data_IF_656948724970
#
_entry.id   IF_656948724970
#
_cell.length_a   1.000
_cell.length_b   1.000
_cell.length_c   1.000
_cell.angle_alpha   90.00
_cell.angle_beta   90.00
_cell.angle_gamma   90.00
#
_symmetry.space_group_name_H-M   'P 1'
#
loop_
_entity.id
_entity.type
_entity.pdbx_description
1 polymer ?
#
# COMPACT_ATOMS: atom_id res chain seq x y z
N UNK A 1 8.96 -22.42 -16.78
CA UNK A 1 7.66 -22.55 -16.25
C UNK A 1 6.56 -21.98 -16.52
N UNK A 2 5.32 -21.70 -16.18
CA UNK A 2 4.58 -21.03 -16.44
C UNK A 2 4.01 -20.36 -15.45
N UNK A 3 4.59 -19.62 -14.22
CA UNK A 3 3.94 -18.79 -13.31
C UNK A 3 4.03 -17.58 -13.48
N UNK A 4 2.63 -17.29 -12.68
CA UNK A 4 2.38 -15.83 -12.56
C UNK A 4 3.04 -14.99 -11.74
N UNK A 5 3.52 -13.98 -11.40
CA UNK A 5 4.05 -13.18 -10.61
C UNK A 5 2.70 -12.23 -10.21
N UNK A 6 2.08 -11.74 -9.58
CA UNK A 6 0.70 -11.63 -8.93
C UNK A 6 1.48 -10.37 -7.78
N UNK A 7 1.33 -8.64 -7.61
CA UNK A 7 1.94 -8.06 -6.40
C UNK A 7 0.91 -6.75 -6.32
N UNK A 8 0.60 -6.57 -5.22
CA UNK A 8 -0.02 -5.72 -4.45
C UNK A 8 1.30 -4.11 -4.58
N UNK A 9 0.73 -3.12 -4.48
CA UNK A 9 1.27 -1.46 -4.12
C UNK A 9 2.18 -1.58 -3.38
N UNK A 10 3.18 -1.35 -2.37
CA UNK A 10 3.60 -1.06 -1.27
C UNK A 10 3.93 0.29 -1.00
N UNK A 11 4.47 1.03 -0.21
CA UNK A 11 4.89 2.54 0.07
C UNK A 11 5.83 3.08 -1.52
N UNK A 12 6.66 2.23 -1.92
CA UNK A 12 7.07 2.86 -2.67
C UNK A 12 6.74 2.72 -4.25
N UNK A 13 6.18 2.03 -4.47
CA UNK A 13 5.07 2.12 -5.68
C UNK A 13 4.47 2.97 -6.28
N UNK A 14 4.44 3.40 -7.57
CA UNK A 14 4.05 4.86 -8.02
C UNK A 14 2.04 3.79 -7.78
N UNK A 15 1.25 4.26 -7.37
CA UNK A 15 -0.02 3.86 -7.46
C UNK A 15 -0.76 3.76 -8.92
N UNK A 16 -0.57 4.39 -9.77
CA UNK A 16 -1.22 4.72 -11.26
C UNK A 16 -0.82 3.06 -11.90
N UNK A 17 -0.33 2.26 -11.03
CA UNK A 17 0.25 1.01 -12.11
C UNK A 17 -0.24 0.24 -11.74
N UNK A 18 -1.33 0.50 -10.27
CA UNK A 18 -2.33 -0.83 -10.04
C UNK A 18 -3.42 -0.53 -10.65
N UNK A 19 -4.00 0.04 -11.19
CA UNK A 19 -5.27 0.19 -12.24
C UNK A 19 -5.83 -1.51 -12.77
N UNK A 20 -5.30 -2.19 -12.63
CA UNK A 20 -5.15 -3.38 -13.53
C UNK A 20 -5.32 -3.28 -15.25
N UNK A 21 -4.75 -1.95 -15.61
CA UNK A 21 -4.90 -1.39 -16.64
C UNK A 21 -3.44 -1.43 -17.61
N UNK A 22 -2.71 -0.01 -16.74
CA UNK A 22 -1.57 0.32 -16.89
C UNK A 22 -0.69 -0.87 -17.19
N UNK A 23 -0.25 -1.28 -16.46
CA UNK A 23 1.05 -2.26 -16.06
C UNK A 23 0.95 -3.46 -16.70
N UNK A 24 0.99 -3.84 -18.20
CA UNK A 24 0.95 -4.66 -19.31
C UNK A 24 1.73 -5.59 -19.30
N UNK A 25 2.32 -6.53 -18.56
CA UNK A 25 3.18 -7.98 -18.82
C UNK A 25 2.48 -9.45 -18.84
N UNK A 26 2.90 -9.95 -19.58
CA UNK A 26 2.49 -11.29 -19.60
C UNK A 26 2.28 -12.30 -18.72
N UNK A 27 2.82 -12.41 -17.37
CA UNK A 27 2.93 -13.16 -16.37
C UNK A 27 3.34 -12.10 -15.13
N UNK A 28 3.45 -10.88 -15.13
CA UNK A 28 3.58 -10.03 -13.95
C UNK A 28 2.50 -8.74 -13.64
N UNK A 29 1.83 -9.31 -12.88
CA UNK A 29 0.33 -8.32 -12.89
C UNK A 29 0.46 -7.76 -11.93
N UNK A 30 0.35 -6.26 -11.92
CA UNK A 30 0.05 -5.38 -10.38
C UNK A 30 -1.50 -5.35 -10.44
N UNK A 31 -1.70 -5.41 -9.42
CA UNK A 31 -3.23 -5.41 -8.87
C UNK A 31 -4.30 -4.14 -8.47
N UNK A 32 -5.09 -3.83 -8.53
CA UNK A 32 -5.74 -2.93 -7.65
C UNK A 32 -5.99 -3.87 -6.20
N UNK A 33 -6.19 -2.17 -5.13
CA UNK A 33 -6.62 -2.91 -4.17
C UNK A 33 -8.30 -3.44 -3.91
N UNK A 34 -8.39 -4.11 -3.09
CA UNK A 34 -9.73 -4.79 -3.23
C UNK A 34 -9.83 -5.90 -4.48
N UNK A 35 -8.76 -6.21 -4.86
CA UNK A 35 -8.46 -7.66 -5.98
C UNK A 35 -9.11 -8.57 -4.73
N UNK A 36 -9.29 -9.37 -5.90
CA UNK A 36 -9.49 -11.04 -4.79
C UNK A 36 -8.72 -12.00 -6.03
N UNK A 37 -8.18 -12.68 -5.18
CA UNK A 37 -7.16 -14.20 -6.38
C UNK A 37 -7.54 -15.30 -5.84
N UNK A 38 -7.76 -16.47 -6.66
CA UNK A 38 -8.09 -17.48 -7.14
C UNK A 38 -7.21 -18.52 -7.16
N UNK A 39 -6.65 -19.25 -6.08
CA UNK A 39 -5.53 -19.77 -6.68
C UNK A 39 -5.40 -20.90 -5.66
N UNK A 40 -4.97 -22.30 -5.85
CA UNK A 40 -5.25 -23.68 -4.88
C UNK A 40 -6.32 -23.66 -4.09
N UNK A 41 -7.41 -23.52 -4.75
CA UNK A 41 -8.93 -23.40 -3.44
C UNK A 41 -8.63 -22.36 -2.52
N UNK A 42 -8.06 -21.44 -2.65
CA UNK A 42 -8.15 -20.17 -1.46
C UNK A 42 -8.65 -19.42 -2.45
N UNK A 43 -9.31 -18.29 -2.11
CA UNK A 43 -9.55 -16.81 -1.82
C UNK A 43 -8.82 -15.60 -1.28
N UNK A 44 -8.05 -15.56 -1.77
CA UNK A 44 -6.87 -14.32 -1.30
C UNK A 44 -7.38 -12.77 -1.71
N UNK A 45 -7.82 -12.28 -0.61
CA UNK A 45 -8.40 -10.47 -0.73
C UNK A 45 -6.77 -9.93 -0.52
N UNK A 46 -6.27 -9.13 -1.53
CA UNK A 46 -5.48 -8.08 -1.58
C UNK A 46 -5.46 -6.72 -1.85
N UNK A 47 -5.09 -6.19 -0.65
CA UNK A 47 -4.82 -4.50 -0.40
C UNK A 47 -3.63 -4.06 0.14
N UNK A 48 -2.84 -3.26 -0.98
CA UNK A 48 -1.83 -2.48 -1.28
C UNK A 48 -1.81 -1.53 0.09
N UNK A 49 -0.36 -0.36 -0.15
CA UNK A 49 -0.28 0.51 0.47
C UNK A 49 0.27 0.40 1.92
N UNK A 50 1.32 1.43 2.13
CA UNK A 50 1.34 1.78 3.64
C UNK A 50 2.38 2.83 3.39
N UNK A 51 2.35 3.80 4.53
CA UNK A 51 3.10 4.94 4.64
C UNK A 51 4.57 5.02 4.54
N UNK A 52 4.94 5.51 3.98
CA UNK A 52 6.64 6.02 4.01
C UNK A 52 6.89 6.78 5.36
N UNK A 53 7.73 5.65 6.13
CA UNK A 53 8.34 6.40 7.32
C UNK A 53 9.55 7.68 6.77
N UNK A 54 9.84 7.59 6.10
CA UNK A 54 11.22 8.56 5.49
C UNK A 54 10.73 9.96 4.76
N UNK A 55 9.21 9.64 4.74
CA UNK A 55 8.73 10.81 3.50
C UNK A 55 9.19 11.82 3.76
N UNK A 56 9.64 12.50 4.70
CA UNK A 56 9.76 13.77 4.69
C UNK A 56 10.97 14.19 4.20
N UNK A 57 12.03 13.41 4.54
CA UNK A 57 13.65 12.83 3.92
C UNK A 57 13.02 13.19 2.40
N UNK A 58 12.60 11.89 1.69
CA UNK A 58 12.26 11.97 0.14
C UNK A 58 11.71 13.55 -0.50
N UNK A 59 10.25 14.29 0.37
CA UNK A 59 10.13 15.68 -0.03
C UNK A 59 11.15 16.67 0.18
N UNK A 60 12.04 16.11 1.12
CA UNK A 60 13.01 17.19 1.35
C UNK A 60 14.44 17.09 -0.11
N UNK A 61 14.63 15.93 -0.22
CA UNK A 61 15.28 15.38 -1.63
C UNK A 61 14.95 16.58 -2.77
N UNK A 62 13.85 15.62 -2.88
CA UNK A 62 13.08 16.02 -4.61
C UNK A 62 13.44 17.76 -4.18
N UNK A 63 12.74 18.69 -3.41
CA UNK A 63 12.78 19.94 -3.29
C UNK A 63 13.96 20.33 -3.75
N UNK A 64 15.11 20.03 -2.54
CA UNK A 64 16.87 20.27 -3.27
C UNK A 64 17.11 19.50 -4.82
N UNK A 65 16.56 18.95 -4.99
CA UNK A 65 16.67 18.35 -6.55
C UNK A 65 16.55 19.41 -7.68
N UNK A 66 14.87 19.96 -7.35
CA UNK A 66 13.95 21.11 -8.28
C UNK A 66 14.75 22.12 -8.22
N UNK A 67 15.52 22.60 -6.93
CA UNK A 67 16.00 24.07 -6.88
C UNK A 67 17.51 23.76 -7.98
N UNK A 68 18.03 23.04 -7.52
CA UNK A 68 18.90 22.94 -8.29
C UNK A 68 19.27 22.85 -10.30
N UNK A 69 17.87 22.23 -10.44
CA UNK A 69 17.48 22.08 -12.13
C UNK A 69 16.96 23.17 -12.22
N UNK A 70 16.32 24.16 -11.30
CA UNK A 70 16.14 25.67 -11.91
C UNK A 70 16.86 26.51 -11.59
N UNK A 71 17.97 26.33 -10.91
CA UNK A 71 19.43 27.15 -11.28
C UNK A 71 20.40 26.95 -12.20
N UNK A 72 20.16 25.43 -12.83
CA UNK A 72 20.91 25.25 -14.05
C UNK A 72 19.88 25.80 -15.69
N UNK A 73 18.85 26.13 -15.55
CA UNK A 73 17.94 26.65 -16.69
C UNK A 73 17.56 25.14 -17.16
N UNK A 74 17.01 24.16 -16.55
CA UNK A 74 16.64 23.18 -16.85
C UNK A 74 14.86 23.25 -15.99
N UNK A 75 14.02 24.04 -17.20
CA UNK A 75 12.53 23.98 -16.59
C UNK A 75 11.68 23.07 -17.15
N UNK A 76 12.15 21.84 -17.22
CA UNK A 76 11.18 21.02 -17.56
C UNK A 76 10.75 20.18 -16.53
N UNK A 77 9.75 20.44 -15.26
CA UNK A 77 8.98 20.24 -14.59
C UNK A 77 8.52 18.53 -14.95
N UNK A 78 8.94 17.92 -14.40
CA UNK A 78 8.77 15.82 -14.88
C UNK A 78 7.84 15.83 -13.49
N UNK A 79 6.22 16.40 -14.09
CA UNK A 79 5.52 15.85 -13.28
C UNK A 79 5.51 14.46 -12.83
N UNK A 80 5.34 13.55 -13.57
CA UNK A 80 5.28 12.01 -13.41
C UNK A 80 6.23 11.40 -12.51
N UNK A 81 7.25 11.55 -11.95
CA UNK A 81 8.25 10.60 -11.70
C UNK A 81 8.60 11.38 -10.03
N UNK A 82 8.42 11.29 -9.27
CA UNK A 82 8.46 11.67 -7.98
C UNK A 82 9.91 10.97 -7.62
N UNK A 83 10.95 11.96 -8.18
CA UNK A 83 12.38 10.94 -7.59
C UNK A 83 12.93 10.36 -6.89
N UNK A 84 12.08 10.05 -5.65
CA UNK A 84 12.22 10.04 -4.57
C UNK A 84 11.06 8.58 -4.16
N UNK A 85 10.11 8.60 -5.04
CA UNK A 85 9.68 7.18 -4.58
C UNK A 85 8.48 7.63 -3.93
N UNK A 86 8.18 8.85 -3.60
CA UNK A 86 6.78 8.89 -2.64
C UNK A 86 5.37 9.64 -3.31
N UNK A 87 4.62 8.92 -2.62
CA UNK A 87 3.31 9.49 -3.19
C UNK A 87 2.49 9.62 -2.20
N UNK A 88 1.99 11.06 -2.25
CA UNK A 88 0.63 10.98 -1.28
C UNK A 88 -0.57 10.22 -1.56
N UNK A 89 -1.21 9.15 -2.01
CA UNK A 89 -1.95 8.43 -1.70
C UNK A 89 -1.21 6.50 -1.59
N UNK A 90 0.07 6.57 -1.17
CA UNK A 90 0.40 5.77 -1.27
C UNK A 90 0.14 4.49 0.46
N UNK A 91 -0.89 5.31 1.14
CA UNK A 91 -1.46 4.89 2.05
C UNK A 91 -2.88 4.19 1.60
N UNK A 92 -3.04 3.08 3.02
CA UNK A 92 -4.20 2.06 2.32
C UNK A 92 -5.52 3.02 2.36
N UNK A 93 -6.30 2.26 1.99
CA UNK A 93 -7.68 3.19 1.99
C UNK A 93 -8.60 2.04 2.51
N UNK A 94 -9.78 2.25 3.04
CA UNK A 94 -10.37 1.40 3.52
C UNK A 94 -11.99 1.70 2.97
N UNK A 95 -11.98 0.87 2.13
CA UNK A 95 -13.64 1.20 1.45
C UNK A 95 -14.13 -0.22 1.88
N UNK A 96 -15.46 0.13 2.40
CA UNK A 96 -16.41 -0.53 2.87
C UNK A 96 -17.33 -1.60 1.41
N UNK A 97 -17.42 -0.40 0.93
CA UNK A 97 -18.49 -0.69 -0.24
C UNK A 97 -17.84 -1.88 -1.33
N UNK A 98 -16.36 -1.60 -1.50
CA UNK A 98 -15.99 -2.71 -2.69
C UNK A 98 -15.46 -4.19 -1.62
N UNK A 99 -15.57 -3.67 -0.49
CA UNK A 99 -15.41 -4.99 0.56
C UNK A 99 -16.66 -5.86 0.67
N UNK A 100 -17.73 -5.19 0.85
CA UNK A 100 -19.35 -5.91 0.86
C UNK A 100 -19.59 -6.27 -0.01
N UNK A 101 -18.93 -6.21 -1.38
CA UNK A 101 -18.94 -6.61 -2.76
C UNK A 101 -18.30 -8.07 -3.02
N UNK A 102 -17.28 -7.78 -2.73
CA UNK A 102 -16.67 -9.32 -2.57
C UNK A 102 -17.48 -9.87 -1.80
N UNK A 103 -17.71 -9.72 -0.36
CA UNK A 103 -17.80 -10.82 0.60
C UNK A 103 -19.68 -11.37 0.13
N UNK A 104 -20.28 -10.69 -0.31
CA UNK A 104 -21.53 -10.78 -1.35
C UNK A 104 -21.68 -11.93 -2.17
N UNK A 105 -20.26 -12.28 -2.64
CA UNK A 105 -19.97 -12.84 -4.07
C UNK A 105 -19.04 -14.38 -3.75
N UNK A 106 -17.91 -14.12 -2.42
CA UNK A 106 -17.94 -14.96 -2.14
C UNK A 106 -17.29 -15.44 -1.00
N UNK A 107 -15.94 -16.14 -0.63
CA UNK A 107 -15.42 -16.08 0.99
C UNK A 107 -14.21 -16.18 0.89
N UNK A 108 -13.75 -15.22 1.97
CA UNK A 108 -12.54 -15.21 1.50
C UNK A 108 -11.43 -15.45 2.98
N UNK A 109 -10.51 -16.28 2.76
CA UNK A 109 -9.86 -17.15 3.50
C UNK A 109 -8.11 -17.11 3.40
N UNK A 110 -7.33 -16.22 2.67
CA UNK A 110 -6.10 -15.71 2.74
C UNK A 110 -6.22 -14.21 3.13
N UNK A 111 -6.10 -13.13 3.13
CA UNK A 111 -5.59 -11.50 3.14
C UNK A 111 -4.01 -11.41 3.17
N UNK A 112 -3.72 -10.75 2.24
CA UNK A 112 -2.59 -10.22 1.64
C UNK A 112 -2.35 -8.38 2.31
N UNK A 113 -1.65 -7.94 2.66
CA UNK A 113 -1.50 -6.54 2.94
C UNK A 113 0.02 -6.05 2.97
N UNK A 114 0.06 -4.53 2.67
CA UNK A 114 1.45 -4.20 2.63
C UNK A 114 1.41 -3.75 4.70
N UNK A 115 0.46 -3.33 4.98
CA UNK A 115 0.54 -2.98 6.69
C UNK A 115 -0.43 -4.31 7.30
N UNK A 116 -0.05 -3.92 8.61
CA UNK A 116 -0.78 -5.18 9.82
C UNK A 116 -2.33 -4.12 10.40
N UNK A 117 -2.79 -5.02 10.74
CA UNK A 117 -3.70 -4.27 12.23
C UNK A 117 -2.90 -4.08 13.01
N UNK A 118 -3.28 -3.45 13.90
CA UNK A 118 -2.63 -2.84 15.16
C UNK A 118 -2.30 -3.70 16.23
N UNK A 119 -2.89 -4.73 16.29
CA UNK A 119 -2.98 -6.10 17.11
C UNK A 119 -1.86 -7.00 16.84
N UNK A 120 -1.47 -6.52 15.60
CA UNK A 120 0.05 -7.69 14.76
C UNK A 120 1.26 -7.09 15.68
N UNK A 121 1.91 -7.57 16.16
CA UNK A 121 3.23 -7.05 16.39
C UNK A 121 4.24 -7.16 15.58
N UNK A 122 4.73 -6.08 15.06
CA UNK A 122 6.15 -5.89 14.35
C UNK A 122 7.33 -6.54 14.68
N UNK A 123 8.14 -6.90 13.84
CA UNK A 123 9.09 -8.02 14.41
C UNK A 123 10.23 -6.76 14.57
N UNK A 124 10.44 -5.84 14.17
CA UNK A 124 11.05 -4.19 14.81
C UNK A 124 10.35 -3.09 14.83
N UNK A 125 10.71 -2.92 16.13
CA UNK A 125 9.96 -1.36 16.37
C UNK A 125 11.22 -0.27 16.15
N UNK A 126 12.23 -0.69 16.04
CA UNK A 126 13.84 0.40 15.40
C UNK A 126 13.53 0.86 14.53
N UNK A 127 13.92 2.55 14.88
CA UNK A 127 13.93 3.44 13.63
C UNK A 127 13.23 4.33 13.16
N UNK A 128 12.12 4.32 13.89
CA UNK A 128 10.86 5.28 13.68
C UNK A 128 10.93 6.92 14.24
N UNK A 129 11.92 6.25 15.51
CA UNK A 129 12.51 7.46 16.59
C UNK A 129 12.85 8.71 15.89
N UNK A 130 14.00 8.38 14.70
CA UNK A 130 14.60 9.07 14.05
C UNK A 130 13.96 10.04 13.14
N UNK A 131 12.43 9.74 12.76
CA UNK A 131 11.80 9.85 11.69
C UNK A 131 10.52 10.85 12.10
N UNK A 132 10.55 10.59 13.43
CA UNK A 132 9.26 11.18 14.22
C UNK A 132 9.91 12.34 14.62
N UNK A 133 10.98 13.13 14.70
CA UNK A 133 12.02 14.09 15.31
C UNK A 133 11.81 15.17 14.05
N UNK A 134 11.39 15.01 12.21
CA UNK A 134 11.32 15.77 11.87
C UNK A 134 9.89 15.51 10.82
N UNK A 135 9.23 15.08 11.45
CA UNK A 135 7.48 14.45 11.12
C UNK A 135 6.80 14.06 12.06
N UNK A 136 6.17 15.53 12.26
CA UNK A 136 5.17 15.54 13.59
C UNK A 136 3.88 14.56 13.71
N UNK A 137 3.45 14.21 12.45
CA UNK A 137 2.19 13.52 12.23
C UNK A 137 2.64 12.00 11.50
N UNK A 138 3.59 11.46 12.33
CA UNK A 138 3.45 10.44 10.99
C UNK A 138 3.43 9.60 12.43
N UNK A 139 3.58 9.22 13.33
CA UNK A 139 2.74 8.45 14.58
C UNK A 139 1.31 8.49 14.30
N UNK A 140 0.75 9.69 14.41
CA UNK A 140 -0.52 9.62 13.73
C UNK A 140 -1.34 8.71 12.82
N UNK A 141 -0.23 9.44 11.43
CA UNK A 141 -0.72 8.85 10.09
C UNK A 141 -0.73 7.32 10.46
N UNK A 142 0.36 6.47 10.90
CA UNK A 142 0.48 5.35 10.91
C UNK A 142 -0.40 4.48 11.75
N UNK A 143 -0.66 4.74 12.96
CA UNK A 143 -2.06 4.92 13.78
C UNK A 143 -3.38 4.64 12.75
N UNK A 144 -3.67 5.96 12.11
CA UNK A 144 -4.09 5.77 11.34
C UNK A 144 -4.46 4.53 9.98
N UNK A 145 -3.65 4.40 9.65
CA UNK A 145 -3.25 3.43 8.67
C UNK A 145 -3.36 1.87 9.16
N UNK A 146 -3.07 1.61 10.53
CA UNK A 146 -3.15 0.44 11.20
C UNK A 146 -4.88 0.63 11.44
N UNK A 147 -5.53 1.54 11.71
CA UNK A 147 -6.93 1.73 11.99
C UNK A 147 -7.98 1.12 11.05
N UNK A 148 -7.42 1.20 9.43
CA UNK A 148 -7.60 0.78 8.29
C UNK A 148 -8.34 -0.71 8.14
N UNK A 149 -7.01 -1.59 9.03
CA UNK A 149 -6.60 -2.73 8.84
C UNK A 149 -7.51 -2.92 9.29
N UNK A 150 -7.22 -2.08 10.84
CA UNK A 150 -8.17 -3.51 12.11
C UNK A 150 -9.43 -3.20 11.09
N UNK A 151 -10.26 -2.32 10.87
CA UNK A 151 -11.51 -2.08 10.17
C UNK A 151 -11.75 -3.03 8.99
N UNK A 152 -10.83 -3.45 8.76
CA UNK A 152 -11.11 -4.56 7.33
C UNK A 152 -11.12 -6.14 8.01
N UNK A 153 -10.34 -5.93 9.36
CA UNK A 153 -10.13 -7.02 9.52
C UNK A 153 -11.50 -7.51 10.64
N UNK A 154 -12.52 -6.64 11.32
CA UNK A 154 -13.38 -6.52 12.06
C UNK A 154 -14.95 -6.59 10.84
N UNK A 155 -14.71 -5.95 9.97
CA UNK A 155 -15.54 -6.44 8.69
C UNK A 155 -15.60 -7.83 8.14
N UNK A 156 -13.99 -8.36 7.67
CA UNK A 156 -14.36 -9.90 7.46
C UNK A 156 -14.97 -10.46 8.76
N UNK A 157 -14.49 -10.46 10.30
CA UNK A 157 -15.47 -10.93 11.53
C UNK A 157 -16.65 -11.14 11.35
N UNK A 158 -16.98 -9.44 11.04
CA UNK A 158 -18.76 -9.51 11.17
C UNK A 158 -19.17 -10.75 10.12
N UNK A 159 -19.14 -10.77 8.82
CA UNK A 159 -19.49 -11.39 7.95
C UNK A 159 -18.80 -12.47 8.04
N UNK A 160 -18.39 -13.23 8.98
CA UNK A 160 -17.95 -14.56 9.18
C UNK A 160 -17.22 -14.98 8.19
N UNK A 161 -16.30 -14.28 7.94
CA UNK A 161 -14.96 -14.74 7.23
C UNK A 161 -13.77 -15.91 8.18
N UNK A 162 -13.36 -16.88 7.55
CA UNK A 162 -12.48 -17.70 8.04
C UNK A 162 -11.22 -17.64 7.03
N UNK A 163 -10.98 -16.40 7.85
CA UNK A 163 -9.18 -16.38 7.58
C UNK A 163 -8.39 -17.26 8.08
N UNK A 164 -7.53 -17.55 7.30
CA UNK A 164 -6.19 -18.60 7.97
C UNK A 164 -5.02 -18.16 8.25
N UNK A 165 -5.07 -17.02 7.12
CA UNK A 165 -3.91 -16.42 6.85
C UNK A 165 -3.47 -15.06 6.81
N UNK A 166 -3.19 -14.24 7.60
CA UNK A 166 -2.80 -12.49 7.15
C UNK A 166 -1.47 -12.62 6.69
N UNK A 167 -1.28 -12.22 5.51
CA UNK A 167 0.36 -11.85 5.52
C UNK A 167 0.70 -10.35 4.84
N UNK A 168 1.58 -9.74 5.51
CA UNK A 168 2.55 -7.88 5.37
C UNK A 168 3.62 -8.00 5.30
#
# INVERSE_FOLDING_TARGET
ANNWIVFIRGNHDNPAYFDGKSFKHKRFIAIPDYSVINACNHSILCVGGAISIDRTYRLEAWSKEQQKRLRFGNTEVVDDFSPSYYWQSESPTYNKEALMSILSEQKVDIVITHTSPSFCELLSKEGIAKWTCNDKTLISDIQQEREVMNSLYETLKEHQQHVTHWCY
#
